data_IF_055134172905
#
_entry.id   IF_055134172905
#
_cell.length_a   1.000
_cell.length_b   1.000
_cell.length_c   1.000
_cell.angle_alpha   90.00
_cell.angle_beta   90.00
_cell.angle_gamma   90.00
#
_symmetry.space_group_name_H-M   'P 1'
#
loop_
_entity.id
_entity.type
_entity.pdbx_description
1 polymer ?
#
# COMPACT_ATOMS: atom_id res chain seq x y z
N UNK A 1 1.53 22.32 -10.08
CA UNK A 1 2.98 20.36 -10.11
C UNK A 1 2.76 19.63 -9.49
N UNK A 2 2.71 18.61 -9.10
CA UNK A 2 3.23 17.77 -7.91
C UNK A 2 4.41 18.21 -6.86
N UNK A 3 4.38 18.12 -6.05
CA UNK A 3 5.18 18.16 -5.13
C UNK A 3 5.57 17.08 -4.25
N UNK A 4 6.56 16.53 -3.30
CA UNK A 4 6.62 15.05 -2.60
C UNK A 4 6.95 16.53 -1.34
N UNK A 5 7.29 15.25 -0.55
CA UNK A 5 6.99 15.57 1.33
C UNK A 5 8.43 16.73 1.51
N UNK A 6 9.20 16.76 0.68
CA UNK A 6 10.33 18.14 0.45
C UNK A 6 10.09 18.93 -0.22
N UNK A 7 8.63 19.17 -0.62
CA UNK A 7 8.50 20.27 -1.86
C UNK A 7 9.24 20.25 -3.29
N UNK A 8 9.90 19.28 -3.41
CA UNK A 8 10.81 18.62 -5.09
C UNK A 8 9.80 18.38 -5.59
N UNK A 9 9.81 18.46 -6.82
CA UNK A 9 9.33 17.54 -8.08
C UNK A 9 9.32 16.11 -7.68
N UNK A 10 8.71 14.87 -7.64
CA UNK A 10 8.92 13.82 -7.97
C UNK A 10 9.75 13.31 -8.71
N UNK A 11 10.23 12.17 -8.19
CA UNK A 11 11.51 11.42 -9.34
C UNK A 11 10.32 10.71 -10.16
N UNK A 12 10.68 10.18 -11.50
CA UNK A 12 10.19 9.37 -12.01
C UNK A 12 11.17 7.99 -12.47
N UNK A 13 10.68 6.90 -13.14
CA UNK A 13 11.34 5.65 -13.26
C UNK A 13 10.69 5.55 -14.01
N UNK A 14 10.88 4.58 -15.07
CA UNK A 14 10.42 3.64 -16.13
C UNK A 14 11.43 2.23 -16.20
N UNK A 15 11.00 1.01 -16.56
CA UNK A 15 11.85 -0.19 -16.82
C UNK A 15 11.84 -0.23 -18.19
N UNK A 16 11.26 0.73 -19.14
CA UNK A 16 11.24 0.11 -20.56
C UNK A 16 11.13 1.71 -21.42
N UNK A 17 12.13 1.63 -22.41
CA UNK A 17 12.70 2.79 -22.91
C UNK A 17 10.93 3.20 -23.98
N UNK A 18 10.29 2.07 -24.28
CA UNK A 18 9.07 2.17 -24.74
C UNK A 18 8.06 2.78 -23.96
N UNK A 19 6.58 3.20 -24.21
CA UNK A 19 5.95 4.04 -23.49
C UNK A 19 4.77 2.61 -22.82
N UNK A 20 5.10 1.51 -22.93
CA UNK A 20 4.26 0.37 -22.42
C UNK A 20 4.47 -0.27 -20.94
N UNK A 21 5.67 0.31 -20.79
CA UNK A 21 6.49 0.04 -19.19
C UNK A 21 5.69 0.47 -18.32
N UNK A 22 6.08 -0.23 -16.76
CA UNK A 22 5.14 0.57 -15.49
C UNK A 22 6.04 1.71 -15.49
N UNK A 23 5.58 3.15 -14.48
CA UNK A 23 6.02 4.21 -14.46
C UNK A 23 5.88 4.35 -12.57
N UNK A 24 7.07 4.48 -12.26
CA UNK A 24 7.13 5.02 -10.72
C UNK A 24 7.12 5.82 -10.40
N UNK A 25 6.63 6.73 -9.43
CA UNK A 25 7.00 8.30 -8.67
C UNK A 25 7.32 8.10 -7.66
N UNK A 26 8.79 8.54 -7.23
CA UNK A 26 9.60 8.47 -6.26
C UNK A 26 9.78 6.91 -5.90
N UNK A 27 9.42 6.33 -7.03
CA UNK A 27 9.93 4.63 -6.69
C UNK A 27 10.43 4.05 -7.57
N UNK A 28 10.71 3.15 -7.65
CA UNK A 28 11.50 2.31 -8.81
C UNK A 28 10.42 0.88 -8.92
N UNK A 29 9.87 0.92 -10.45
CA UNK A 29 8.80 0.23 -10.73
C UNK A 29 9.32 -1.56 -11.00
N UNK A 30 10.34 -1.65 -11.10
CA UNK A 30 10.98 -3.05 -10.61
C UNK A 30 10.20 -4.08 -9.89
N UNK A 31 9.62 -2.80 -8.80
CA UNK A 31 9.07 -3.49 -7.46
C UNK A 31 7.80 -3.83 -7.83
N UNK A 32 6.93 -3.87 -9.10
CA UNK A 32 5.70 -4.03 -9.65
C UNK A 32 5.63 -5.71 -9.83
N UNK A 33 4.95 -6.85 -9.17
CA UNK A 33 4.74 -7.97 -9.96
C UNK A 33 5.04 -8.27 -10.98
N UNK A 34 5.26 -9.06 -11.83
CA UNK A 34 4.80 -9.35 -13.48
C UNK A 34 3.06 -10.33 -13.07
N UNK A 35 2.59 -10.35 -12.16
CA UNK A 35 1.95 -10.90 -12.17
C UNK A 35 0.48 -10.17 -11.93
N UNK A 36 0.34 -8.49 -11.52
CA UNK A 36 -0.33 -7.49 -11.48
C UNK A 36 -1.63 -7.55 -12.36
N UNK A 37 -1.16 -7.93 -13.38
CA UNK A 37 -2.05 -7.36 -14.68
C UNK A 37 -3.25 -8.96 -14.73
N UNK A 38 -2.99 -9.91 -13.88
CA UNK A 38 -3.65 -11.18 -13.71
C UNK A 38 -4.69 -10.95 -12.68
N UNK A 39 -3.87 -10.31 -11.61
CA UNK A 39 -4.16 -9.97 -9.90
C UNK A 39 -5.46 -8.79 -10.19
N UNK A 40 -5.51 -8.03 -11.45
CA UNK A 40 -6.83 -6.84 -11.40
C UNK A 40 -8.13 -7.20 -11.29
N UNK A 41 -8.28 -8.25 -12.39
CA UNK A 41 -9.93 -8.80 -12.52
C UNK A 41 -9.42 -9.90 -11.58
N UNK A 42 -9.07 -11.01 -10.97
CA UNK A 42 -9.12 -11.81 -9.98
C UNK A 42 -9.75 -11.70 -8.77
N UNK A 43 -11.28 -12.19 -8.49
CA UNK A 43 -11.28 -12.57 -7.19
C UNK A 43 -11.13 -13.52 -6.44
N UNK A 44 -10.69 -14.22 -7.11
CA UNK A 44 -9.95 -16.01 -6.31
C UNK A 44 -8.81 -15.87 -6.09
N UNK A 45 -8.37 -15.25 -4.63
CA UNK A 45 -6.97 -15.33 -3.74
C UNK A 45 -6.81 -16.43 -3.57
N UNK A 46 -8.23 -17.38 -3.18
CA UNK A 46 -7.91 -18.74 -3.09
C UNK A 46 -7.52 -19.81 -3.69
N UNK A 47 -7.41 -19.57 -4.75
CA UNK A 47 -6.93 -20.28 -5.56
C UNK A 47 -5.15 -20.64 -6.45
N UNK A 48 -4.57 -19.29 -5.36
CA UNK A 48 -3.25 -18.94 -5.72
C UNK A 48 -2.62 -19.80 -4.88
N UNK A 49 -1.51 -20.29 -5.80
CA UNK A 49 -0.08 -20.93 -5.47
C UNK A 49 0.01 -20.01 -4.16
N UNK A 50 0.18 -21.02 -2.95
CA UNK A 50 1.07 -20.87 -1.67
C UNK A 50 2.56 -21.25 -1.32
N UNK A 51 2.88 -20.87 -0.74
CA UNK A 51 4.54 -20.81 -0.49
C UNK A 51 4.46 -21.80 1.07
N UNK A 52 5.69 -21.93 1.66
CA UNK A 52 5.37 -22.81 2.53
C UNK A 52 4.98 -22.14 3.68
N UNK A 53 5.05 -20.76 4.49
CA UNK A 53 4.83 -20.01 5.24
C UNK A 53 3.39 -19.22 5.23
N UNK A 54 2.37 -19.93 3.76
CA UNK A 54 1.60 -19.57 3.08
C UNK A 54 1.43 -18.08 2.78
N UNK A 55 2.16 -17.49 2.95
CA UNK A 55 2.50 -16.33 1.64
C UNK A 55 2.31 -16.82 0.00
N UNK A 56 1.40 -15.96 -0.28
CA UNK A 56 0.94 -15.97 -1.75
C UNK A 56 2.82 -15.56 -2.66
N UNK A 57 2.58 -16.62 -3.34
CA UNK A 57 4.17 -17.00 -4.40
C UNK A 57 3.70 -15.80 -5.43
N UNK A 58 2.81 -15.44 -5.94
CA UNK A 58 2.43 -14.87 -7.31
C UNK A 58 2.53 -13.44 -7.43
N UNK A 59 1.50 -13.15 -6.35
CA UNK A 59 1.67 -11.30 -5.93
C UNK A 59 1.17 -11.75 -3.71
N UNK A 60 1.89 -11.28 -3.38
CA UNK A 60 1.67 -11.13 -2.08
C UNK A 60 0.76 -9.44 -1.33
N UNK A 61 -0.47 -9.40 -1.12
CA UNK A 61 -0.80 -8.37 -1.49
C UNK A 61 -0.66 -7.45 -0.69
N UNK A 62 -0.26 -8.31 1.07
CA UNK A 62 0.14 -7.58 2.12
C UNK A 62 1.65 -6.93 1.93
N UNK A 63 2.55 -6.89 1.21
CA UNK A 63 4.03 -7.03 1.39
C UNK A 63 4.38 -6.05 -0.61
N UNK A 64 3.16 -6.22 -1.62
CA UNK A 64 3.64 -6.20 -2.89
C UNK A 64 2.25 -4.51 -3.31
N UNK A 65 2.96 -4.01 -3.99
CA UNK A 65 2.15 -3.29 -4.79
C UNK A 65 1.05 -4.19 -5.61
N UNK A 66 -0.22 -3.22 -5.29
CA UNK A 66 -1.78 -3.66 -5.80
C UNK A 66 -2.61 -2.89 -6.65
N UNK A 67 -3.33 -3.19 -7.27
CA UNK A 67 -4.36 -2.34 -8.16
C UNK A 67 -4.68 -1.01 -6.99
N UNK A 68 -5.20 0.01 -6.80
CA UNK A 68 -6.19 0.85 -5.81
C UNK A 68 -7.62 0.35 -6.13
N UNK A 69 -8.14 0.14 -4.74
CA UNK A 69 -9.46 -0.42 -5.18
C UNK A 69 -9.94 0.84 -3.86
N UNK A 70 -11.24 1.07 -4.03
CA UNK A 70 -12.02 2.03 -3.24
C UNK A 70 -12.50 0.93 -1.80
N UNK A 71 -12.20 0.35 -1.83
CA UNK A 71 -13.01 -0.62 -0.90
C UNK A 71 -11.77 -0.99 0.05
N UNK A 72 -10.32 -0.73 -0.16
CA UNK A 72 -9.49 -1.20 0.54
C UNK A 72 -8.73 0.14 1.00
N UNK A 73 -8.64 1.23 0.66
CA UNK A 73 -8.39 2.81 0.20
C UNK A 73 -6.47 2.75 1.23
N UNK A 74 -6.69 2.03 1.93
CA UNK A 74 -5.64 2.04 2.91
C UNK A 74 -4.63 1.14 3.18
N UNK A 75 -4.87 0.01 1.80
CA UNK A 75 -3.69 -1.58 1.89
C UNK A 75 -2.59 -0.66 1.44
N UNK A 76 -2.34 0.07 0.36
CA UNK A 76 -0.80 1.11 -0.37
C UNK A 76 -0.38 1.91 1.03
N UNK A 77 -1.19 1.76 1.58
CA UNK A 77 -0.23 2.23 3.30
C UNK A 77 0.26 1.45 4.27
N UNK A 78 -0.02 0.03 3.92
CA UNK A 78 0.69 -0.49 4.97
C UNK A 78 2.70 -0.40 4.83
N UNK A 79 2.91 -0.15 5.83
CA UNK A 79 4.08 -0.60 6.01
C UNK A 79 4.82 -1.50 5.40
N UNK A 80 5.63 -1.88 4.82
CA UNK A 80 7.09 -2.69 4.56
C UNK A 80 8.01 -3.30 5.92
N UNK A 81 8.39 -1.94 6.32
CA UNK A 81 9.63 -2.57 7.08
C UNK A 81 9.72 -1.75 8.27
N UNK A 82 10.26 -1.98 9.23
CA UNK A 82 9.91 -1.37 10.60
C UNK A 82 11.63 -0.97 11.40
N UNK A 83 11.68 0.08 11.61
CA UNK A 83 12.71 0.88 12.40
C UNK A 83 12.82 0.26 13.45
N UNK A 84 12.59 -0.54 14.35
CA UNK A 84 12.32 -1.40 15.46
C UNK A 84 12.94 -2.72 15.38
N UNK A 85 13.99 -3.01 16.58
CA UNK A 85 14.67 -4.14 16.56
C UNK A 85 14.38 -4.74 17.78
N UNK A 86 14.47 -5.68 17.75
CA UNK A 86 13.69 -7.28 16.81
C UNK A 86 12.55 -6.62 15.86
N UNK A 87 12.37 -6.88 14.52
CA UNK A 87 11.37 -6.83 13.22
C UNK A 87 10.13 -7.15 14.02
N UNK A 88 9.19 -6.76 14.29
CA UNK A 88 7.72 -8.01 14.57
C UNK A 88 7.75 -9.11 13.68
N UNK A 89 6.79 -10.12 14.44
CA UNK A 89 7.10 -11.23 13.62
C UNK A 89 6.05 -11.16 12.51
N UNK A 90 5.20 -9.98 12.73
CA UNK A 90 4.39 -9.72 11.16
C UNK A 90 4.37 -9.31 10.00
N UNK A 91 5.80 -8.55 9.96
CA UNK A 91 6.53 -8.18 8.77
C UNK A 91 7.17 -9.09 7.91
N UNK A 92 7.63 -10.09 8.51
CA UNK A 92 7.96 -11.44 8.29
C UNK A 92 7.16 -12.42 7.33
N UNK A 93 7.02 -12.39 5.79
CA UNK A 93 5.69 -12.80 5.31
C UNK A 93 6.29 -14.72 5.05
N UNK A 94 7.59 -14.32 4.97
CA UNK A 94 8.13 -16.29 4.27
C UNK A 94 8.84 -16.95 5.46
N UNK A 95 8.95 -16.05 6.85
CA UNK A 95 8.82 -16.72 8.22
C UNK A 95 7.59 -17.36 8.94
N UNK A 96 7.69 -19.26 8.72
CA UNK A 96 7.25 -19.78 8.99
C UNK A 96 6.42 -19.45 10.75
N UNK A 97 5.43 -19.46 10.62
CA UNK A 97 4.63 -19.35 12.29
C UNK A 97 5.28 -20.75 12.67
N UNK A 98 5.78 -20.71 14.33
CA UNK A 98 6.19 -21.74 15.12
C UNK A 98 5.43 -22.74 15.76
N UNK A 99 5.59 -23.82 15.45
CA UNK A 99 4.46 -24.78 15.68
C UNK A 99 4.95 -25.54 16.74
N UNK A 100 4.26 -26.53 17.57
CA UNK A 100 4.53 -27.89 18.23
C UNK A 100 3.76 -28.94 17.16
N UNK A 101 4.16 -29.91 16.93
CA UNK A 101 3.49 -31.23 16.88
C UNK A 101 2.85 -32.40 17.93
N UNK A 102 1.96 -32.35 17.75
CA UNK A 102 1.02 -33.92 19.07
C UNK A 102 -0.20 -34.35 17.99
N UNK A 103 -0.33 -35.15 18.47
CA UNK A 103 -0.99 -36.47 17.51
C UNK A 103 -2.26 -36.04 17.39
N UNK A 104 -3.19 -35.11 17.97
CA UNK A 104 -4.27 -34.77 17.21
C UNK A 104 -3.80 -33.67 16.05
N UNK A 105 -3.07 -33.47 15.72
CA UNK A 105 -2.31 -32.64 14.82
C UNK A 105 -1.25 -31.56 14.94
N UNK A 106 -1.29 -30.04 14.45
CA UNK A 106 0.06 -28.93 14.51
C UNK A 106 -1.26 -27.55 15.46
N UNK A 107 -0.11 -27.42 15.84
CA UNK A 107 -0.49 -26.00 17.16
C UNK A 107 0.24 -25.35 16.79
N UNK A 108 -0.27 -23.52 17.31
CA UNK A 108 1.05 -22.42 17.24
C UNK A 108 1.73 -22.15 18.62
N UNK A 109 2.92 -22.34 18.50
CA UNK A 109 3.60 -22.28 19.81
C UNK A 109 2.72 -21.47 21.26
N UNK A 110 2.50 -21.74 22.24
CA UNK A 110 1.97 -21.40 23.03
C UNK A 110 2.50 -19.74 23.70
N UNK A 111 3.67 -20.03 23.54
CA UNK A 111 4.58 -18.60 23.55
C UNK A 111 4.30 -17.02 22.38
N UNK A 112 4.15 -17.85 21.52
CA UNK A 112 4.15 -17.02 19.89
C UNK A 112 2.52 -16.71 20.03
N UNK A 113 1.48 -17.72 20.29
CA UNK A 113 0.16 -17.45 19.86
C UNK A 113 0.06 -16.00 20.80
N UNK A 114 0.07 -16.25 22.19
CA UNK A 114 0.28 -15.10 23.04
C UNK A 114 0.47 -13.87 22.53
N UNK A 115 1.77 -13.83 21.86
CA UNK A 115 1.92 -12.46 21.32
C UNK A 115 1.69 -12.13 20.18
N UNK A 116 0.60 -13.33 19.15
CA UNK A 116 -0.59 -12.94 18.47
C UNK A 116 -1.07 -12.16 18.67
N UNK A 117 -1.86 -12.77 19.56
CA UNK A 117 -3.31 -12.40 20.34
C UNK A 117 -2.89 -10.79 20.56
N UNK A 118 -2.06 -10.64 21.37
CA UNK A 118 -1.56 -9.34 22.04
C UNK A 118 -1.47 -8.09 21.14
N UNK A 119 -0.46 -8.57 19.91
CA UNK A 119 -0.47 -7.67 18.88
C UNK A 119 -1.84 -7.37 18.06
N UNK A 120 -2.41 -8.39 18.31
CA UNK A 120 -3.91 -8.71 16.92
C UNK A 120 -4.82 -7.64 18.03
N UNK A 121 -5.21 -7.90 19.05
CA UNK A 121 -6.21 -7.17 19.77
C UNK A 121 -5.66 -6.14 20.26
N UNK A 122 -4.78 -5.46 20.48
CA UNK A 122 -3.88 -4.08 20.58
C UNK A 122 -4.08 -3.34 19.89
N UNK A 123 -3.76 -3.78 18.45
CA UNK A 123 -4.21 -3.24 17.07
C UNK A 123 -5.57 -2.48 16.76
N UNK A 124 -6.18 -3.74 16.93
CA UNK A 124 -7.62 -3.73 16.65
C UNK A 124 -8.55 -2.97 17.54
N UNK A 125 -8.27 -2.80 18.68
CA UNK A 125 -8.72 -1.92 19.82
C UNK A 125 -8.58 -0.50 19.13
N UNK A 126 -7.54 0.05 18.17
CA UNK A 126 -7.08 1.28 17.65
C UNK A 126 -8.04 1.76 16.45
N UNK A 127 -8.44 0.62 15.87
CA UNK A 127 -9.20 0.60 14.66
C UNK A 127 -10.57 0.73 15.12
N UNK A 128 -11.33 -0.17 16.08
CA UNK A 128 -12.04 -0.30 16.86
C UNK A 128 -13.02 1.48 17.38
N UNK A 129 -11.50 1.84 18.17
CA UNK A 129 -11.98 3.42 18.69
C UNK A 129 -12.41 4.57 17.23
N UNK A 130 -11.46 4.53 15.92
CA UNK A 130 -11.37 5.35 15.13
C UNK A 130 -12.86 4.84 14.64
N UNK A 131 -12.80 3.78 14.37
CA UNK A 131 -14.16 3.52 13.37
C UNK A 131 -15.50 3.84 14.37
N UNK A 132 -15.55 3.99 15.43
CA UNK A 132 -16.44 4.31 16.16
C UNK A 132 -16.76 5.82 16.70
N UNK A 133 -15.77 6.70 16.05
CA UNK A 133 -15.91 8.27 16.88
C UNK A 133 -16.42 8.58 15.35
N UNK A 134 -17.04 9.83 16.47
CA UNK A 134 -18.22 10.91 15.33
C UNK A 134 -17.80 11.16 13.85
N UNK A 135 -16.00 11.89 13.66
CA UNK A 135 -15.54 11.80 12.48
C UNK A 135 -15.39 10.43 11.42
N UNK A 136 -15.61 9.57 11.97
CA UNK A 136 -15.66 8.56 10.88
C UNK A 136 -16.68 8.23 10.21
N UNK A 137 -16.99 8.59 8.67
CA UNK A 137 -18.28 8.50 8.40
C UNK A 137 -19.03 7.17 8.13
N UNK A 138 -20.06 7.14 8.59
CA UNK A 138 -20.86 5.44 8.32
C UNK A 138 -20.79 5.13 6.80
N UNK A 139 -20.48 4.28 6.87
CA UNK A 139 -20.54 3.14 5.52
C UNK A 139 -19.05 3.04 4.85
N UNK A 140 -18.27 3.83 5.71
CA UNK A 140 -16.39 4.21 5.05
C UNK A 140 -16.07 2.81 5.30
N UNK A 141 -15.58 2.25 4.35
CA UNK A 141 -14.53 0.91 4.38
C UNK A 141 -13.40 0.59 5.53
N UNK A 142 -13.26 -0.59 6.00
CA UNK A 142 -12.55 -0.35 7.27
C UNK A 142 -11.64 -1.94 7.12
N UNK A 143 -10.77 -2.57 7.95
CA UNK A 143 -9.72 -3.30 7.71
C UNK A 143 -11.26 -4.52 8.14
N UNK A 144 -10.84 -5.75 7.14
CA UNK A 144 -11.53 -6.42 7.24
C UNK A 144 -12.20 -7.05 8.63
N UNK A 145 -12.48 -7.66 9.30
CA UNK A 145 -13.05 -8.53 10.85
C UNK A 145 -11.80 -9.73 10.56
N UNK A 146 -11.13 -10.28 11.63
CA UNK A 146 -10.32 -11.51 11.46
C UNK A 146 -10.28 -12.23 13.25
N UNK A 147 -10.55 -13.04 12.87
CA UNK A 147 -10.62 -14.43 13.98
C UNK A 147 -9.85 -14.48 14.48
N UNK A 148 -8.74 -13.88 15.39
CA UNK A 148 -7.15 -14.37 15.57
C UNK A 148 -7.32 -15.67 16.38
N UNK A 149 -8.83 -16.08 17.20
CA UNK A 149 -8.34 -17.30 17.99
C UNK A 149 -8.60 -18.29 17.35
N UNK A 150 -8.44 -18.60 15.87
CA UNK A 150 -8.79 -19.52 15.19
C UNK A 150 -7.28 -20.07 15.12
N UNK A 151 -6.08 -19.73 15.46
CA UNK A 151 -4.76 -19.50 15.89
C UNK A 151 -4.52 -20.62 16.65
N UNK A 152 -5.40 -20.65 17.81
CA UNK A 152 -5.34 -21.71 19.13
C UNK A 152 -6.02 -22.72 18.39
N UNK A 153 -6.82 -22.87 17.54
CA UNK A 153 -7.22 -24.38 17.41
C UNK A 153 -6.48 -25.56 16.49
N UNK A 154 -6.23 -26.58 16.87
CA UNK A 154 -5.62 -27.65 16.05
C UNK A 154 -5.74 -27.53 14.59
N UNK A 155 -5.05 -28.02 13.87
CA UNK A 155 -4.65 -27.97 11.99
C UNK A 155 -4.40 -29.42 11.99
N UNK A 156 -4.62 -30.06 11.02
CA UNK A 156 -4.39 -31.35 10.36
C UNK A 156 -3.37 -31.41 9.58
N UNK A 157 -3.05 -29.76 9.01
CA UNK A 157 -1.63 -29.90 8.53
C UNK A 157 -0.76 -28.88 8.96
N UNK A 158 0.66 -28.61 8.50
CA UNK A 158 1.83 -27.44 8.53
C UNK A 158 0.55 -26.28 7.54
N UNK A 159 0.61 -27.26 6.36
CA UNK A 159 -0.08 -26.41 5.71
C UNK A 159 -1.03 -25.03 5.82
N UNK A 160 -2.30 -25.72 6.73
CA UNK A 160 -3.09 -25.17 7.04
C UNK A 160 -2.87 -24.41 7.89
N UNK A 161 -1.96 -24.76 9.16
CA UNK A 161 -1.30 -23.26 10.17
C UNK A 161 -0.87 -22.44 9.46
N UNK A 162 0.12 -22.73 8.71
CA UNK A 162 0.70 -21.52 7.61
C UNK A 162 -0.03 -20.94 7.44
N UNK A 163 -1.00 -21.22 6.47
CA UNK A 163 -1.99 -20.37 6.09
C UNK A 163 -2.63 -19.58 6.72
N UNK A 164 -3.13 -19.85 7.75
CA UNK A 164 -3.86 -19.56 9.06
C UNK A 164 -2.93 -18.68 9.77
N UNK A 165 -1.53 -18.55 9.87
CA UNK A 165 -0.34 -17.92 10.43
C UNK A 165 -0.42 -17.00 9.25
N UNK A 166 -0.41 -16.78 7.75
CA UNK A 166 0.20 -15.73 7.15
C UNK A 166 -1.04 -15.28 7.18
N UNK A 167 -2.38 -15.26 7.11
CA UNK A 167 -3.61 -14.75 7.25
C UNK A 167 -3.64 -13.66 8.21
N UNK A 168 -3.08 -14.17 9.95
CA UNK A 168 -3.14 -13.30 10.39
C UNK A 168 -1.97 -12.31 10.57
N UNK A 169 -0.83 -12.03 9.68
CA UNK A 169 0.02 -11.84 9.63
C UNK A 169 -0.61 -10.42 8.36
N UNK A 170 -0.92 -10.45 7.78
CA UNK A 170 -1.83 -9.68 6.16
C UNK A 170 -2.80 -8.83 7.25
N UNK A 171 -3.55 -9.88 8.37
CA UNK A 171 -4.37 -9.20 9.21
C UNK A 171 -4.36 -7.81 10.19
N UNK A 172 -3.12 -8.05 10.98
CA UNK A 172 -2.46 -7.03 11.67
C UNK A 172 -1.74 -5.69 10.72
N UNK A 173 -1.08 -6.06 9.23
CA UNK A 173 -0.60 -5.72 8.52
C UNK A 173 -1.62 -4.28 7.90
N UNK A 174 -3.00 -5.15 7.18
CA UNK A 174 -4.13 -4.00 7.21
C UNK A 174 -4.37 -3.28 8.07
N UNK A 175 -4.36 -3.81 9.08
CA UNK A 175 -4.70 -2.76 9.91
C UNK A 175 -3.34 -1.23 10.63
N UNK A 176 -2.11 -1.56 10.61
CA UNK A 176 -1.34 -1.08 10.81
C UNK A 176 -1.39 -0.19 9.11
N UNK A 177 -1.89 -0.38 8.07
CA UNK A 177 -2.12 0.24 6.88
C UNK A 177 -3.15 1.31 7.00
N UNK A 178 -4.02 0.55 7.34
CA UNK A 178 -5.46 1.45 8.05
C UNK A 178 -5.34 3.01 9.01
N UNK A 179 -4.38 2.27 10.13
CA UNK A 179 -3.79 3.42 10.96
C UNK A 179 -3.01 4.77 10.09
N UNK A 180 -2.03 3.77 9.28
CA UNK A 180 -0.94 4.48 8.81
C UNK A 180 -1.92 6.41 7.86
N UNK A 181 -2.86 5.13 7.06
CA UNK A 181 -3.68 5.98 6.16
C UNK A 181 -4.66 7.34 7.07
N UNK A 182 -5.26 6.58 7.91
CA UNK A 182 -6.01 7.90 9.41
C UNK A 182 -5.40 8.87 9.42
N UNK A 183 -4.21 8.69 10.03
CA UNK A 183 -2.94 9.68 10.70
C UNK A 183 -2.48 10.47 9.83
N UNK A 184 -2.57 10.10 8.35
CA UNK A 184 -1.94 10.78 7.35
C UNK A 184 -2.91 11.90 6.43
N UNK A 185 -4.57 11.32 6.66
CA UNK A 185 -5.30 11.93 5.75
C UNK A 185 -6.20 12.57 6.38
N UNK A 186 -6.85 12.60 7.86
CA UNK A 186 -7.55 12.68 8.75
C UNK A 186 -6.52 14.12 9.43
N UNK A 187 -6.96 15.10 9.07
CA UNK A 187 -6.53 16.72 9.96
C UNK A 187 -7.02 16.53 11.58
N UNK A 188 -6.01 16.62 12.55
CA UNK A 188 -6.01 16.73 13.88
C UNK A 188 -7.65 15.58 14.32
N UNK A 189 -7.32 14.10 13.63
CA UNK A 189 -7.34 13.11 13.92
C UNK A 189 -7.08 12.85 15.66
N UNK A 190 -6.34 13.03 16.76
CA UNK A 190 -5.88 13.00 17.63
C UNK A 190 -6.93 13.99 18.98
N UNK A 191 -7.99 14.83 17.54
CA UNK A 191 -8.55 15.17 18.94
C UNK A 191 -10.15 14.37 19.24
N UNK A 192 -9.83 13.54 18.52
CA UNK A 192 -11.44 12.38 18.46
C UNK A 192 -11.32 11.30 18.79
N UNK A 193 -10.29 10.82 19.53
CA UNK A 193 -10.15 9.17 20.07
C UNK A 193 -9.53 10.08 21.38
N UNK A 194 -9.29 9.13 22.84
CA UNK A 194 -8.72 9.18 23.94
C UNK A 194 -7.10 9.14 23.26
N UNK A 195 -6.69 10.19 24.52
CA UNK A 195 -5.38 10.51 24.56
C UNK A 195 -4.37 9.36 24.80
N UNK A 196 -4.89 7.95 25.20
CA UNK A 196 -4.48 6.72 25.39
C UNK A 196 -3.87 6.30 24.21
N UNK A 197 -5.20 6.29 23.54
CA UNK A 197 -4.87 5.69 21.84
C UNK A 197 -3.83 6.36 21.19
N UNK A 198 -4.11 7.75 21.08
CA UNK A 198 -3.04 8.91 20.61
C UNK A 198 -1.73 8.66 20.94
N UNK A 199 -1.41 8.67 21.87
CA UNK A 199 -0.08 8.18 22.42
C UNK A 199 0.44 6.87 22.08
N UNK A 200 -0.51 5.95 22.52
CA UNK A 200 -0.52 4.54 21.91
C UNK A 200 -0.08 4.41 20.01
N UNK A 201 -1.09 4.89 19.73
CA UNK A 201 -0.81 5.27 17.83
C UNK A 201 0.52 5.63 17.33
N UNK A 202 0.87 7.06 18.12
CA UNK A 202 2.17 7.57 17.81
C UNK A 202 3.09 6.57 18.07
N UNK A 203 3.31 6.12 19.40
CA UNK A 203 4.51 4.80 19.85
C UNK A 203 4.27 3.71 18.39
N UNK A 204 3.36 3.28 17.46
CA UNK A 204 3.66 2.94 15.93
C UNK A 204 4.23 3.54 15.10
N UNK A 205 4.37 4.75 15.31
CA UNK A 205 5.08 5.21 14.28
C UNK A 205 6.42 5.04 13.45
N UNK A 206 7.25 4.74 14.73
CA UNK A 206 8.84 4.21 14.04
C UNK A 206 8.64 2.98 13.51
N UNK A 207 7.43 2.39 12.94
CA UNK A 207 6.89 0.81 12.56
C UNK A 207 6.22 1.44 10.96
N UNK A 208 5.91 2.41 10.60
CA UNK A 208 5.65 3.00 9.70
C UNK A 208 6.89 3.83 8.53
N UNK A 209 7.77 2.55 8.27
CA UNK A 209 8.91 2.84 7.10
C UNK A 209 8.30 3.29 5.79
N UNK A 210 9.34 2.38 4.96
CA UNK A 210 8.65 1.86 3.73
C UNK A 210 7.11 1.68 3.34
N UNK A 211 6.29 2.13 2.50
CA UNK A 211 4.79 1.78 2.43
C UNK A 211 4.60 0.81 1.05
N UNK A 212 3.74 0.34 0.85
CA UNK A 212 3.48 -0.70 -0.07
C UNK A 212 3.32 -0.05 -1.73
N UNK A 213 2.12 1.02 -1.24
CA UNK A 213 2.41 2.04 -2.52
C UNK A 213 1.04 1.73 -3.28
N UNK A 214 0.24 2.00 -4.37
CA UNK A 214 -0.75 1.96 -5.50
C UNK A 214 -0.24 1.30 -6.97
N UNK A 215 -0.46 0.22 -7.53
CA UNK A 215 -0.92 1.21 -8.83
C UNK A 215 -2.19 1.52 -9.43
N UNK A 216 -1.83 2.40 -10.29
CA UNK A 216 -2.81 3.29 -10.60
C UNK A 216 -3.30 2.97 -11.65
N UNK A 217 -4.76 2.41 -11.87
CA UNK A 217 -5.47 3.50 -13.30
C UNK A 217 -6.36 4.47 -13.48
N UNK A 218 -5.82 5.25 -13.34
CA UNK A 218 -5.63 6.61 -13.96
C UNK A 218 -6.84 7.21 -14.75
N UNK A 219 -7.38 6.50 -15.35
CA UNK A 219 -8.25 6.44 -16.60
C UNK A 219 -9.99 6.38 -15.74
N UNK A 220 -9.51 5.61 -14.95
CA UNK A 220 -10.68 4.86 -13.83
C UNK A 220 -11.14 5.94 -13.12
N UNK A 221 -9.96 5.48 -11.94
CA UNK A 221 -9.95 6.82 -10.54
C UNK A 221 -9.50 7.58 -10.36
N UNK A 222 -9.19 8.39 -11.47
CA UNK A 222 -8.74 9.73 -11.52
C UNK A 222 -9.37 10.61 -10.51
N UNK A 223 -10.89 10.83 -10.04
CA UNK A 223 -11.65 11.14 -9.47
C UNK A 223 -11.76 10.83 -7.79
N UNK A 224 -10.99 9.88 -7.96
CA UNK A 224 -10.96 9.19 -6.25
C UNK A 224 -9.63 9.39 -5.77
N UNK A 225 -8.68 9.34 -6.61
CA UNK A 225 -7.38 8.86 -5.88
C UNK A 225 -6.48 10.65 -5.61
N UNK A 226 -6.08 10.82 -4.57
CA UNK A 226 -5.01 12.17 -4.07
C UNK A 226 -3.81 11.91 -4.16
N UNK A 227 -3.08 12.31 -5.85
CA UNK A 227 -1.91 11.88 -5.73
C UNK A 227 -0.69 12.58 -5.21
N UNK A 228 -1.65 14.06 -4.68
CA UNK A 228 -1.04 14.85 -3.83
C UNK A 228 -0.40 14.73 -2.65
N UNK A 229 -1.56 13.99 -1.90
CA UNK A 229 -1.86 13.52 -0.87
C UNK A 229 -0.14 12.28 -0.58
N UNK A 230 -0.04 11.47 -1.93
CA UNK A 230 0.08 10.02 -1.74
C UNK A 230 1.67 10.38 -1.82
N UNK A 231 1.71 11.13 -2.88
CA UNK A 231 3.62 12.20 -2.98
C UNK A 231 4.10 12.64 -1.61
N UNK A 232 2.82 13.56 -0.88
CA UNK A 232 3.62 14.01 0.57
C UNK A 232 3.41 13.20 1.62
N UNK A 233 3.24 12.09 1.68
CA UNK A 233 3.62 10.94 2.20
C UNK A 233 4.14 9.94 2.27
N UNK A 234 4.90 10.11 0.53
CA UNK A 234 6.27 9.27 0.34
C UNK A 234 5.32 7.76 0.14
N UNK A 235 4.22 7.42 -0.45
CA UNK A 235 3.82 6.54 -1.11
C UNK A 235 4.28 6.16 -2.50
N UNK A 236 4.82 4.69 -2.67
CA UNK A 236 5.24 4.61 -4.04
C UNK A 236 3.69 4.53 -4.93
N UNK A 237 3.51 5.40 -6.32
CA UNK A 237 2.65 5.15 -7.30
C UNK A 237 3.38 4.50 -8.79
N UNK A 238 2.59 3.88 -8.61
CA UNK A 238 3.24 2.49 -10.13
C UNK A 238 1.91 3.44 -11.21
N UNK A 239 1.98 3.36 -12.74
CA UNK A 239 0.72 3.23 -13.49
C UNK A 239 1.72 3.24 -15.19
N UNK A 240 0.17 2.54 -15.94
CA UNK A 240 1.25 2.96 -17.33
C UNK A 240 0.61 4.11 -17.60
N UNK A 241 0.87 4.84 -18.72
CA UNK A 241 0.96 5.97 -19.43
C UNK A 241 -0.01 5.57 -21.13
N UNK A 242 -0.97 5.59 -20.65
CA UNK A 242 -1.41 4.76 -22.33
C UNK A 242 -1.96 6.04 -23.01
N UNK A 243 -2.30 5.47 -24.24
CA UNK A 243 -2.20 6.39 -25.62
C UNK A 243 -3.69 7.44 -24.96
N UNK A 244 -4.41 6.92 -24.81
CA UNK A 244 -5.36 7.95 -24.34
C UNK A 244 -5.33 8.94 -23.35
N UNK A 245 -4.72 8.45 -22.05
CA UNK A 245 -3.92 9.35 -21.16
C UNK A 245 -2.69 10.45 -21.48
N UNK A 246 -2.16 10.18 -22.63
CA UNK A 246 -1.37 10.92 -23.28
C UNK A 246 -2.03 12.20 -24.49
N UNK A 247 -3.20 11.42 -24.76
CA UNK A 247 -4.19 12.65 -25.68
C UNK A 247 -5.11 13.46 -25.25
N UNK A 248 -5.13 13.03 -23.63
CA UNK A 248 -6.43 13.92 -22.99
C UNK A 248 -5.40 15.32 -21.86
N UNK A 249 -5.48 16.71 -22.40
CA UNK A 249 -5.04 17.59 -21.64
C UNK A 249 -4.97 17.70 -20.00
N UNK A 250 -5.84 16.32 -19.48
CA UNK A 250 -6.40 16.66 -17.82
C UNK A 250 -4.80 15.58 -17.37
N UNK A 251 -4.26 14.70 -17.90
CA UNK A 251 -3.53 13.82 -17.39
C UNK A 251 -2.15 14.72 -17.69
N UNK A 252 -1.91 15.76 -18.09
CA UNK A 252 -0.80 16.05 -18.45
C UNK A 252 -0.05 16.56 -17.18
N UNK A 253 -0.13 16.58 -15.88
CA UNK A 253 0.41 16.28 -14.50
C UNK A 253 1.68 14.98 -14.40
N UNK A 254 0.50 14.27 -14.74
CA UNK A 254 1.70 12.48 -14.57
C UNK A 254 2.06 12.17 -16.11
N UNK A 255 2.51 13.19 -17.00
CA UNK A 255 3.39 13.08 -18.23
C UNK A 255 4.57 13.02 -17.71
N UNK A 256 5.36 11.94 -17.33
CA UNK A 256 6.57 11.87 -17.05
C UNK A 256 7.77 12.50 -17.98
N UNK A 257 7.22 13.06 -18.65
CA UNK A 257 8.47 13.87 -19.78
C UNK A 257 7.72 15.08 -19.02
N UNK A 258 6.82 16.11 -18.71
CA UNK A 258 6.80 17.19 -18.08
C UNK A 258 7.71 17.16 -16.49
N UNK A 259 6.96 16.26 -15.88
CA UNK A 259 7.86 16.09 -14.24
C UNK A 259 9.13 15.80 -14.63
N UNK A 260 10.15 14.92 -15.50
CA UNK A 260 11.36 14.87 -15.78
C UNK A 260 11.84 16.77 -16.30
N UNK A 261 10.89 17.46 -16.87
CA UNK A 261 11.56 18.70 -17.55
C UNK A 261 11.48 19.95 -16.70
N UNK A 262 10.43 19.21 -15.56
CA UNK A 262 10.64 19.99 -14.48
C UNK A 262 11.16 19.65 -13.15
N UNK A 263 11.76 18.59 -13.31
CA UNK A 263 12.93 18.30 -11.91
C UNK A 263 14.22 19.21 -12.27
N UNK A 264 14.24 19.73 -10.91
CA UNK A 264 15.60 20.61 -10.70
C UNK A 264 17.21 19.72 -10.60
N UNK A 265 16.93 18.21 -10.66
CA UNK A 265 18.17 17.17 -10.63
C UNK A 265 18.08 16.40 -12.04
N UNK A 266 19.34 16.03 -12.62
CA UNK A 266 19.55 15.55 -13.79
C UNK A 266 19.13 13.50 -12.89
N UNK A 267 17.61 13.36 -13.64
CA UNK A 267 17.27 12.37 -13.22
C UNK A 267 18.32 11.29 -14.53
N UNK A 268 19.12 10.51 -14.19
CA UNK A 268 19.81 9.46 -14.96
C UNK A 268 19.16 8.41 -15.43
N UNK A 269 18.74 8.00 -16.37
CA UNK A 269 18.21 6.75 -17.29
C UNK A 269 17.24 6.71 -17.57
N UNK A 270 16.66 7.95 -17.82
CA UNK A 270 14.83 7.86 -18.40
C UNK A 270 14.75 8.66 -19.81
N UNK A 271 15.19 7.75 -21.10
CA UNK A 271 15.04 7.90 -22.14
C UNK A 271 13.73 7.32 -22.81
N UNK A 272 12.51 7.99 -22.44
CA UNK A 272 11.44 7.96 -23.20
C UNK A 272 11.72 8.80 -24.65
N UNK A 273 11.44 7.53 -25.92
CA UNK A 273 11.38 7.92 -27.21
C UNK A 273 10.07 8.03 -27.55
N UNK A 274 9.76 9.58 -27.45
CA UNK A 274 8.52 9.92 -28.45
C UNK A 274 8.67 10.53 -30.16
N UNK A 275 7.37 10.40 -30.91
CA UNK A 275 7.24 9.99 -31.96
C UNK A 275 6.59 12.22 -31.74
N UNK A 276 7.60 12.96 -31.67
CA UNK A 276 6.85 14.13 -32.23
C UNK A 276 7.14 15.13 -30.86
N UNK A 277 7.16 16.52 -31.67
CA UNK A 277 7.51 17.90 -30.75
C UNK A 277 6.76 17.42 -29.33
N UNK A 278 7.84 18.14 -27.98
CA UNK A 278 7.13 18.45 -26.62
C UNK A 278 7.58 19.73 -26.31
N UNK A 279 6.34 20.53 -26.19
CA UNK A 279 6.78 21.70 -25.54
C UNK A 279 6.53 21.84 -24.28
N UNK A 280 7.59 21.81 -23.57
CA UNK A 280 7.41 21.99 -22.08
C UNK A 280 6.73 23.40 -21.42
N UNK A 281 6.95 24.52 -21.59
CA UNK A 281 5.62 25.67 -21.13
C UNK A 281 4.78 25.34 -21.91
N UNK A 282 3.76 25.43 -23.26
CA UNK A 282 2.79 24.54 -23.38
C UNK A 282 2.06 23.80 -22.53
N UNK A 283 2.88 22.69 -22.32
CA UNK A 283 2.49 21.91 -21.43
C UNK A 283 2.59 22.15 -19.43
N UNK A 284 2.98 22.78 -19.55
CA UNK A 284 3.23 23.47 -17.99
C UNK A 284 2.10 24.07 -17.79
N UNK A 285 1.48 25.21 -18.72
CA UNK A 285 0.47 25.86 -18.53
C UNK A 285 -0.59 25.18 -18.60
N UNK A 286 -0.94 24.21 -19.40
CA UNK A 286 -2.19 22.63 -19.53
C UNK A 286 -1.97 22.31 -17.80
N UNK A 287 -1.32 22.03 -17.61
CA UNK A 287 -0.78 21.20 -16.68
C UNK A 287 -1.43 22.05 -15.01
N UNK A 288 -0.98 23.21 -15.19
CA UNK A 288 -1.94 24.55 -14.24
C UNK A 288 -3.33 24.58 -14.18
N UNK A 289 -3.26 24.82 -15.79
CA UNK A 289 -5.40 24.48 -15.71
C UNK A 289 -5.70 23.44 -15.55
N UNK A 290 -5.33 22.36 -15.10
CA UNK A 290 -6.32 21.19 -14.64
C UNK A 290 -5.63 21.02 -12.96
N UNK A 291 -5.01 22.10 -12.07
CA UNK A 291 -4.89 21.83 -10.64
C UNK A 291 -5.49 21.11 -9.85
N UNK A 292 -6.45 20.58 -10.01
CA UNK A 292 -7.49 20.13 -8.93
C UNK A 292 -7.80 19.09 -9.88
N UNK A 293 -7.68 18.20 -10.57
CA UNK A 293 -7.77 17.13 -11.29
C UNK A 293 -7.83 15.76 -10.79
N UNK A 294 -6.74 15.90 -9.61
CA UNK A 294 -6.27 14.29 -9.17
C UNK A 294 -6.49 14.68 -7.63
N UNK A 295 -7.46 15.24 -7.24
CA UNK A 295 -7.96 16.06 -5.96
C UNK A 295 -9.72 16.10 -5.72
N UNK A 296 -9.91 14.71 -4.54
CA UNK A 296 -11.17 14.51 -4.35
C UNK A 296 -11.57 15.82 -3.27
#
# INVERSE_FOLDING_TARGET
MFRDHKDNIPSVNCIDDDWNGWIGLNCEPSFVSVHVDEAKDLANWHERLVGSAGEFLDLEPATEADWYRREIQWEGWIPLDSVIQPKPWYFDMIAPIPYTPMEEGFFVKEEHLTVCRENYESIESYVEEITQCDRFPIGTPRPAPFDITQLAKGFVSIRELQKAGAASKRAILSRLGFLSWWMSSVSKWYQVISDETVNRIESLRPRFGRKKGYIVDFEEYWREVNVSLWLKHQLPIYYRLTWTMRRNPRFTKIDPRLIMALADAEQEGVSLYDIGEFNVEEKKLVAEKYDEFFQP
#
